data_IF_083269201010
#
_entry.id   IF_083269201010
#
_cell.length_a   1.000
_cell.length_b   1.000
_cell.length_c   1.000
_cell.angle_alpha   90.00
_cell.angle_beta   90.00
_cell.angle_gamma   90.00
#
_symmetry.space_group_name_H-M   'P 1'
#
loop_
_entity.id
_entity.type
_entity.pdbx_description
1 polymer ?
#
# COMPACT_ATOMS: atom_id res chain seq x y z
N UNK A 1 13.43 -2.85 -24.56
CA UNK A 1 12.41 -2.81 -23.45
C UNK A 1 11.48 -4.04 -23.37
N UNK A 2 11.02 -3.99 -21.85
CA UNK A 2 10.00 -4.52 -21.05
C UNK A 2 8.56 -4.41 -21.73
N UNK A 3 7.73 -4.38 -21.80
CA UNK A 3 6.57 -3.96 -22.60
C UNK A 3 5.47 -4.17 -21.22
N UNK A 4 5.96 -4.81 -20.29
CA UNK A 4 5.35 -4.94 -18.97
C UNK A 4 5.48 -3.71 -18.08
N UNK A 5 7.10 -3.56 -18.16
CA UNK A 5 7.26 -2.82 -16.75
C UNK A 5 7.00 -0.83 -17.09
N UNK A 6 6.15 -0.27 -16.51
CA UNK A 6 5.91 0.75 -17.03
C UNK A 6 6.21 1.78 -15.47
N UNK A 7 6.86 1.22 -14.31
CA UNK A 7 7.69 1.53 -13.02
C UNK A 7 8.10 0.81 -12.56
N UNK A 8 9.17 1.27 -11.56
CA UNK A 8 9.58 0.86 -10.04
C UNK A 8 8.85 -0.28 -9.30
N UNK A 9 8.72 -1.06 -8.77
CA UNK A 9 8.07 -0.88 -7.22
C UNK A 9 7.32 0.50 -6.11
N UNK A 10 7.92 1.17 -5.80
CA UNK A 10 8.08 2.23 -5.60
C UNK A 10 7.20 3.29 -6.37
N UNK A 11 7.38 3.40 -7.56
CA UNK A 11 6.55 4.29 -8.82
C UNK A 11 5.15 3.27 -8.67
N UNK A 12 4.74 2.34 -8.60
CA UNK A 12 3.29 2.05 -8.30
C UNK A 12 2.77 2.02 -6.79
N UNK A 13 3.86 2.26 -6.12
CA UNK A 13 3.05 2.15 -4.87
C UNK A 13 2.75 4.18 -4.35
N UNK A 14 3.19 4.89 -4.96
CA UNK A 14 3.30 6.05 -5.22
C UNK A 14 2.17 6.46 -6.17
N UNK A 15 1.89 5.58 -6.96
CA UNK A 15 0.67 5.99 -8.40
C UNK A 15 -0.66 5.89 -7.01
N UNK A 16 -0.44 4.42 -6.69
CA UNK A 16 -1.94 4.11 -5.95
C UNK A 16 -2.19 4.28 -5.09
N UNK A 17 -1.14 4.96 -3.80
CA UNK A 17 -1.43 5.77 -2.90
C UNK A 17 -1.52 7.07 -2.41
N UNK A 18 -0.21 7.43 -3.34
CA UNK A 18 -0.40 9.25 -2.76
C UNK A 18 -1.35 9.77 -4.50
N UNK A 19 -1.45 9.51 -5.63
CA UNK A 19 -2.51 9.77 -6.89
C UNK A 19 -3.61 9.50 -6.61
N UNK A 20 -3.67 8.13 -6.84
CA UNK A 20 -5.50 7.43 -6.87
C UNK A 20 -5.95 7.47 -5.27
N UNK A 21 -5.57 7.60 -4.26
CA UNK A 21 -6.41 7.47 -3.01
C UNK A 21 -6.04 8.53 -2.40
N UNK A 22 -4.76 9.19 -2.86
CA UNK A 22 -4.96 10.58 -1.85
C UNK A 22 -4.96 10.36 -0.56
N UNK A 23 -5.73 12.11 -0.07
CA UNK A 23 -6.05 12.04 0.89
C UNK A 23 -6.77 11.63 2.26
N UNK A 24 -7.93 10.44 1.02
CA UNK A 24 -8.78 10.07 1.59
C UNK A 24 -8.62 8.47 2.52
N UNK A 25 -7.51 8.28 1.69
CA UNK A 25 -6.92 7.19 2.23
C UNK A 25 -6.37 7.36 3.81
N UNK A 26 -5.45 8.81 4.14
CA UNK A 26 -5.32 9.26 5.00
C UNK A 26 -5.76 8.77 6.38
N UNK A 27 -7.49 9.35 6.22
CA UNK A 27 -8.30 9.32 7.19
C UNK A 27 -9.01 7.61 7.43
N UNK A 28 -8.91 6.46 6.26
CA UNK A 28 -9.21 5.38 6.72
C UNK A 28 -8.21 4.22 7.82
N UNK A 29 -6.86 4.85 7.34
CA UNK A 29 -5.57 4.24 7.52
C UNK A 29 -5.29 4.90 8.62
N UNK A 30 -5.57 6.54 8.96
CA UNK A 30 -4.74 6.69 10.28
C UNK A 30 -6.63 6.90 11.58
N UNK A 31 -7.61 6.89 10.84
CA UNK A 31 -8.93 6.84 11.67
C UNK A 31 -9.53 5.78 11.87
N UNK A 32 -9.75 5.10 11.07
CA UNK A 32 -10.51 3.54 11.21
C UNK A 32 -9.09 2.43 11.27
N UNK A 33 -8.28 2.32 11.31
CA UNK A 33 -7.48 1.62 11.08
C UNK A 33 -6.22 1.79 12.30
N UNK A 34 -6.21 3.11 12.87
CA UNK A 34 -5.70 3.89 14.11
C UNK A 34 -3.69 3.33 13.87
N UNK A 35 -3.33 3.63 12.53
CA UNK A 35 -2.22 3.34 11.57
C UNK A 35 -1.29 4.87 11.76
N UNK A 36 -0.07 4.28 12.52
CA UNK A 36 0.44 5.88 12.75
C UNK A 36 1.29 6.35 11.61
N UNK A 37 0.61 7.39 10.63
CA UNK A 37 1.73 7.49 9.58
C UNK A 37 2.11 9.41 9.59
N UNK A 38 2.92 9.18 8.89
CA UNK A 38 3.38 10.50 8.78
C UNK A 38 3.17 11.03 7.02
N UNK A 39 2.36 11.64 6.57
CA UNK A 39 1.92 12.16 5.82
C UNK A 39 2.61 13.47 4.89
N UNK A 40 2.64 13.35 4.08
CA UNK A 40 3.84 14.20 3.20
C UNK A 40 4.85 13.74 2.57
N UNK A 41 5.38 14.70 1.66
CA UNK A 41 6.45 13.89 1.13
C UNK A 41 7.53 14.12 1.42
N UNK A 42 7.92 12.95 0.84
CA UNK A 42 9.64 11.91 1.41
C UNK A 42 9.92 11.21 0.51
N UNK A 43 11.44 10.52 0.65
CA UNK A 43 12.13 9.89 -0.09
C UNK A 43 12.03 8.51 0.35
N UNK A 44 11.82 8.50 2.07
CA UNK A 44 11.71 7.29 2.81
C UNK A 44 10.31 7.13 3.10
N UNK A 45 9.39 7.76 2.50
CA UNK A 45 7.81 7.46 2.60
C UNK A 45 7.03 7.10 1.55
N UNK A 46 6.17 6.52 1.46
CA UNK A 46 4.73 6.69 0.56
C UNK A 46 3.38 6.82 1.36
N UNK A 47 2.89 8.12 0.95
CA UNK A 47 1.75 8.56 1.61
C UNK A 47 1.74 8.44 3.08
N UNK A 48 2.72 8.52 3.82
CA UNK A 48 2.96 8.64 5.21
C UNK A 48 3.35 6.89 5.62
N UNK A 49 3.71 5.79 4.80
CA UNK A 49 3.98 4.58 5.37
C UNK A 49 5.67 4.44 5.01
N UNK A 50 6.01 4.16 5.87
CA UNK A 50 7.79 3.95 6.06
C UNK A 50 7.98 2.73 4.62
N UNK A 51 9.06 3.32 4.37
CA UNK A 51 9.55 2.34 3.62
C UNK A 51 10.14 1.67 4.31
N UNK A 52 10.06 0.06 4.41
CA UNK A 52 11.27 -0.73 5.67
C UNK A 52 12.12 -1.69 4.75
N UNK A 53 12.11 -1.69 3.35
CA UNK A 53 13.05 -2.78 2.65
C UNK A 53 12.66 -2.55 1.59
N UNK A 54 13.66 -2.74 0.22
CA UNK A 54 13.85 -2.39 -1.24
C UNK A 54 14.36 -3.31 -1.42
N UNK A 55 14.29 -3.89 -2.92
CA UNK A 55 15.10 -5.18 -3.40
C UNK A 55 15.21 -5.20 -4.92
N UNK A 56 15.69 -5.82 -5.92
CA UNK A 56 15.78 -5.87 -6.74
C UNK A 56 13.99 -6.19 -7.74
N UNK A 57 13.33 -5.37 -7.79
CA UNK A 57 11.68 -5.34 -8.77
C UNK A 57 10.74 -5.66 -7.19
N UNK A 58 11.10 -5.04 -5.82
CA UNK A 58 10.08 -5.20 -4.46
C UNK A 58 10.63 -4.13 -3.49
N UNK A 59 9.41 -3.85 -3.31
CA UNK A 59 9.48 -2.76 -2.14
C UNK A 59 8.71 -2.99 -0.86
N UNK A 60 8.58 -2.85 0.20
CA UNK A 60 8.15 -3.09 1.58
C UNK A 60 7.41 -2.05 2.16
N UNK A 61 6.61 -1.65 2.84
CA UNK A 61 5.78 -0.28 3.51
C UNK A 61 5.59 -1.14 4.82
N UNK A 62 5.67 -0.02 6.00
CA UNK A 62 5.59 -0.99 7.29
C UNK A 62 4.23 0.50 7.61
N UNK A 63 3.86 0.26 8.96
CA UNK A 63 3.01 1.53 9.09
C UNK A 63 2.35 0.85 10.33
N UNK A 64 2.79 1.22 12.20
CA UNK A 64 2.80 0.42 13.09
C UNK A 64 1.38 1.38 13.35
N UNK A 65 0.49 0.32 14.57
CA UNK A 65 -0.76 0.32 15.19
C UNK A 65 -1.12 0.35 16.26
N UNK A 66 -1.75 0.78 16.93
CA UNK A 66 -2.17 -0.11 18.20
C UNK A 66 -3.34 -1.09 18.57
N UNK A 67 -3.76 -1.30 17.29
CA UNK A 67 -4.85 -2.37 17.14
C UNK A 67 -3.95 -3.71 16.01
N UNK A 68 -3.24 -2.87 15.43
CA UNK A 68 -2.49 -3.72 14.42
C UNK A 68 -1.27 -3.13 13.55
N UNK A 69 -0.24 -3.67 13.15
CA UNK A 69 0.38 -3.15 12.49
C UNK A 69 0.76 -4.05 11.19
N UNK A 70 0.88 -3.14 9.76
CA UNK A 70 0.73 -3.56 8.09
C UNK A 70 1.72 -3.25 7.63
N UNK A 71 2.13 -4.28 6.86
CA UNK A 71 3.37 -4.52 5.51
C UNK A 71 2.20 -4.70 4.72
N UNK A 72 3.11 -4.02 4.03
CA UNK A 72 2.55 -4.20 1.95
C UNK A 72 4.16 -4.03 1.15
N UNK A 73 3.74 -5.32 0.49
CA UNK A 73 4.75 -5.02 -0.71
C UNK A 73 3.89 -5.21 -2.08
N UNK A 74 4.97 -4.73 -2.95
CA UNK A 74 5.03 -4.70 -4.06
C UNK A 74 6.14 -5.12 -4.66
N UNK A 75 6.07 -5.77 -5.73
CA UNK A 75 6.79 -6.46 -7.01
C UNK A 75 6.38 -6.59 -7.98
N UNK A 76 7.49 -6.15 -8.95
CA UNK A 76 6.92 -5.97 -10.15
C UNK A 76 8.36 -7.07 -11.05
N UNK A 77 7.87 -7.85 -12.05
CA UNK A 77 8.64 -8.81 -12.57
C UNK A 77 7.98 -8.67 -13.82
N UNK A 78 9.11 -8.28 -14.85
CA UNK A 78 8.73 -8.32 -16.08
C UNK A 78 7.47 -7.52 -16.50
N UNK A 79 6.58 -8.65 -16.99
CA UNK A 79 5.25 -7.70 -17.17
C UNK A 79 4.17 -7.79 -16.09
N UNK A 80 4.37 -8.35 -14.62
CA UNK A 80 3.97 -8.86 -13.51
C UNK A 80 3.70 -7.56 -12.47
N UNK A 81 2.95 -6.95 -12.42
CA UNK A 81 2.74 -6.46 -10.81
C UNK A 81 1.85 -7.19 -9.34
N UNK A 82 2.60 -7.34 -8.66
CA UNK A 82 1.61 -7.92 -7.65
C UNK A 82 1.93 -7.11 -6.23
N UNK A 83 0.89 -7.02 -5.71
CA UNK A 83 0.31 -6.45 -4.52
C UNK A 83 -0.10 -6.89 -3.36
N UNK A 84 0.90 -7.15 -2.48
CA UNK A 84 0.18 -8.05 -1.14
C UNK A 84 0.16 -7.27 0.48
N UNK A 85 -0.87 -7.26 1.07
CA UNK A 85 -0.97 -7.07 2.54
C UNK A 85 -1.19 -8.00 3.35
N UNK A 86 -0.42 -7.12 4.76
CA UNK A 86 0.11 -8.30 5.84
C UNK A 86 -0.09 -7.81 6.94
N UNK A 87 -1.04 -8.31 7.96
CA UNK A 87 -1.74 -7.92 8.78
C UNK A 87 -0.89 -8.44 9.82
N UNK A 88 -0.90 -8.10 11.17
CA UNK A 88 -0.30 -8.15 12.64
C UNK A 88 -1.40 -7.86 13.89
N UNK A 89 -2.17 -8.51 14.04
CA UNK A 89 -2.82 -8.07 15.38
C UNK A 89 -2.21 -7.93 16.43
N UNK A 90 -3.09 -7.18 17.26
CA UNK A 90 -1.79 -6.52 18.06
C UNK A 90 -2.89 -6.99 19.85
N UNK A 91 -4.59 -6.57 19.16
CA UNK A 91 -5.58 -7.12 20.26
C UNK A 91 -6.63 -7.71 19.39
N UNK A 92 -7.72 -7.99 19.90
CA UNK A 92 -8.92 -8.57 19.67
C UNK A 92 -9.34 -7.39 18.74
N UNK A 93 -9.63 -6.16 18.76
CA UNK A 93 -10.50 -4.96 18.26
C UNK A 93 -9.68 -4.99 17.40
N UNK A 94 -8.20 -5.47 16.53
CA UNK A 94 -7.93 -4.93 15.22
C UNK A 94 -8.16 -6.61 14.65
N UNK A 95 -8.31 -7.38 15.13
CA UNK A 95 -8.65 -9.00 14.60
C UNK A 95 -10.26 -8.35 14.16
N UNK A 96 -11.23 -7.85 15.10
CA UNK A 96 -12.45 -7.96 14.53
C UNK A 96 -12.45 -7.32 13.79
N UNK A 97 -11.86 -5.86 13.53
CA UNK A 97 -11.93 -4.66 12.27
C UNK A 97 -11.77 -5.07 11.03
N UNK A 98 -10.53 -6.06 11.30
CA UNK A 98 -9.70 -6.71 9.60
C UNK A 98 -10.58 -7.53 9.03
N UNK A 99 -11.50 -8.27 10.57
CA UNK A 99 -12.70 -9.45 9.17
C UNK A 99 -13.44 -8.69 9.05
N UNK A 100 -13.83 -7.91 9.55
CA UNK A 100 -15.08 -6.72 8.64
C UNK A 100 -14.67 -6.03 7.52
N UNK A 101 -13.42 -5.82 7.54
CA UNK A 101 -13.03 -4.92 6.41
C UNK A 101 -12.08 -6.07 5.70
N UNK A 102 -11.61 -6.88 5.78
CA UNK A 102 -10.53 -7.89 4.64
C UNK A 102 -11.48 -8.10 3.29
N UNK A 103 -12.68 -8.33 3.19
CA UNK A 103 -13.35 -8.53 2.09
C UNK A 103 -13.05 -7.16 0.84
N UNK A 104 -13.63 -6.08 2.11
CA UNK A 104 -13.35 -5.04 0.84
C UNK A 104 -12.07 -4.64 0.29
N UNK A 105 -11.09 -4.74 1.18
CA UNK A 105 -9.97 -4.75 0.56
C UNK A 105 -9.20 -5.59 -0.19
N UNK A 106 -9.93 -6.83 -0.25
CA UNK A 106 -9.60 -8.39 -0.95
C UNK A 106 -10.41 -7.57 -2.83
N UNK A 107 -11.22 -6.97 -2.56
CA UNK A 107 -12.40 -6.69 -3.54
C UNK A 107 -11.96 -5.27 -4.51
N UNK A 108 -11.34 -4.52 -3.31
CA UNK A 108 -10.90 -3.28 -4.30
C UNK A 108 -9.30 -3.18 -4.91
N UNK A 109 -8.66 -4.49 -4.31
CA UNK A 109 -6.80 -4.04 -4.38
C UNK A 109 -6.78 -3.87 -5.55
N UNK A 110 -7.40 -4.45 -6.98
CA UNK A 110 -7.57 -5.16 -7.92
C UNK A 110 -7.21 -3.65 -8.94
N UNK A 111 -8.41 -3.28 -8.45
CA UNK A 111 -9.05 -1.49 -9.45
C UNK A 111 -7.91 -0.40 -8.56
N UNK A 112 -7.62 -0.92 -7.12
CA UNK A 112 -6.41 -0.08 -7.36
C UNK A 112 -4.85 0.00 -7.61
N UNK A 113 -4.83 -1.92 -8.10
CA UNK A 113 -3.72 -1.73 -9.07
C UNK A 113 -3.84 -1.72 -10.37
N UNK A 114 -4.97 -1.27 -10.93
CA UNK A 114 -5.68 -1.14 -12.36
C UNK A 114 -5.38 0.49 -12.99
N UNK A 115 -6.18 1.33 -11.54
CA UNK A 115 -5.98 2.28 -11.36
C UNK A 115 -4.33 3.29 -11.37
N UNK A 116 -3.68 3.04 -10.58
CA UNK A 116 -2.26 3.06 -10.39
C UNK A 116 -1.41 2.50 -11.72
N UNK A 117 -1.63 1.89 -12.86
CA UNK A 117 -1.25 1.52 -13.84
C UNK A 117 -1.94 2.55 -15.17
N UNK A 118 -2.78 3.08 -14.85
CA UNK A 118 -3.21 4.21 -15.53
C UNK A 118 -2.25 5.92 -15.27
N UNK A 119 -2.28 5.64 -13.92
CA UNK A 119 -1.72 6.73 -13.40
C UNK A 119 -0.81 6.89 -14.27
N UNK A 120 0.88 5.51 -14.32
CA UNK A 120 1.50 5.40 -14.92
C UNK A 120 2.04 5.54 -16.36
N UNK A 121 0.82 5.35 -16.92
CA UNK A 121 0.58 5.61 -18.46
C UNK A 121 0.75 6.89 -18.79
N UNK A 122 0.59 7.93 -18.35
CA UNK A 122 0.12 9.05 -18.43
C UNK A 122 1.28 9.90 -19.35
#
# INVERSE_FOLDING_TARGET
MDRGTVGTPEEWLRAMFEEVLGSSAQVLWQGVLGLRLRPGPSPDRVAGWRISGRGDGWVRLEAPGWMMSDQLIMAVDGDEATFATFVRYRNGAGRALWSRLSAVHRGSAPDLLRSGYEVLLR
#
